data_IF_062003570538
#
_entry.id   IF_062003570538
#
_cell.length_a   1.000
_cell.length_b   1.000
_cell.length_c   1.000
_cell.angle_alpha   90.00
_cell.angle_beta   90.00
_cell.angle_gamma   90.00
#
_symmetry.space_group_name_H-M   'P 1'
#
loop_
_entity.id
_entity.type
_entity.pdbx_description
1 polymer ?
#
# COMPACT_ATOMS: atom_id res chain seq x y z
N UNK A 1 18.81 -29.06 -12.53
CA UNK A 1 19.21 -27.79 -12.39
C UNK A 1 20.38 -27.97 -10.87
N UNK A 2 20.84 -28.25 -9.94
CA UNK A 2 21.53 -28.79 -9.27
C UNK A 2 22.32 -29.15 -8.69
N UNK A 3 23.63 -28.72 -9.46
CA UNK A 3 24.94 -29.14 -9.35
C UNK A 3 26.14 -28.03 -8.94
N UNK A 4 25.57 -26.46 -9.02
CA UNK A 4 26.57 -25.38 -9.01
C UNK A 4 27.14 -24.99 -7.56
N UNK A 5 25.76 -25.27 -6.35
CA UNK A 5 26.28 -24.82 -5.25
C UNK A 5 27.18 -25.96 -4.56
N UNK A 6 27.55 -26.94 -4.65
CA UNK A 6 28.34 -28.30 -4.10
C UNK A 6 29.61 -27.59 -4.65
N UNK A 7 30.06 -27.03 -5.43
CA UNK A 7 31.46 -26.88 -6.05
C UNK A 7 32.10 -25.84 -5.47
N UNK A 8 31.66 -24.96 -4.64
CA UNK A 8 32.34 -23.68 -4.16
C UNK A 8 31.77 -23.94 -2.62
N UNK A 9 31.41 -24.62 -2.17
CA UNK A 9 31.50 -24.93 -0.60
C UNK A 9 30.26 -23.54 -0.09
N UNK A 10 29.40 -23.40 -0.52
CA UNK A 10 28.35 -22.23 -0.32
C UNK A 10 26.90 -23.00 -0.18
N UNK A 11 27.10 -22.94 1.45
CA UNK A 11 25.61 -23.89 1.73
C UNK A 11 24.02 -23.07 1.12
N UNK A 12 23.50 -23.69 0.93
CA UNK A 12 22.12 -23.10 -0.20
C UNK A 12 21.79 -22.54 1.45
N UNK A 13 21.74 -21.11 1.56
CA UNK A 13 21.04 -21.04 2.72
C UNK A 13 18.98 -20.71 2.41
N UNK A 14 18.22 -20.89 2.66
CA UNK A 14 17.04 -20.45 2.06
C UNK A 14 16.64 -19.18 2.47
N UNK A 15 17.18 -18.98 3.55
CA UNK A 15 17.02 -17.34 4.14
C UNK A 15 18.36 -16.15 4.27
N UNK A 16 17.91 -15.37 2.77
CA UNK A 16 18.69 -13.89 2.98
C UNK A 16 18.92 -12.96 3.96
N UNK A 17 17.66 -13.39 4.60
CA UNK A 17 17.49 -11.51 5.64
C UNK A 17 16.84 -10.77 5.17
N UNK A 18 16.53 -10.08 5.75
CA UNK A 18 15.86 -8.58 5.64
C UNK A 18 17.00 -7.48 4.86
N UNK A 19 16.78 -7.03 3.95
CA UNK A 19 17.65 -6.12 3.26
C UNK A 19 16.77 -4.50 2.72
N UNK A 20 17.17 -3.43 3.88
CA UNK A 20 16.67 -2.37 3.77
C UNK A 20 14.87 -2.71 4.14
N UNK A 21 14.76 -3.75 4.82
CA UNK A 21 13.32 -3.77 5.47
C UNK A 21 12.64 -4.49 4.14
N UNK A 22 12.83 -5.42 3.45
CA UNK A 22 12.41 -6.01 2.32
C UNK A 22 12.98 -7.56 2.34
N UNK A 23 12.52 -8.62 2.35
CA UNK A 23 13.13 -9.78 2.44
C UNK A 23 13.46 -10.29 1.04
N UNK A 24 14.43 -10.79 0.70
CA UNK A 24 15.08 -11.60 -0.12
C UNK A 24 14.84 -13.20 -1.17
N UNK A 25 13.55 -13.66 -0.10
CA UNK A 25 13.18 -14.82 -0.93
C UNK A 25 11.77 -14.59 -1.33
N UNK A 26 11.23 -15.29 -2.79
CA UNK A 26 10.33 -14.71 -3.87
C UNK A 26 8.74 -14.62 -3.44
N UNK A 27 8.17 -15.32 -2.91
CA UNK A 27 6.81 -15.84 -3.27
C UNK A 27 6.06 -15.93 -1.91
N UNK A 28 6.77 -17.07 -1.24
CA UNK A 28 5.65 -16.92 0.39
C UNK A 28 6.02 -15.05 1.56
N UNK A 29 6.87 -14.82 0.65
CA UNK A 29 7.30 -13.32 1.76
C UNK A 29 6.76 -12.32 0.96
N UNK A 30 6.53 -12.32 -0.02
CA UNK A 30 5.84 -11.53 -1.09
C UNK A 30 4.11 -11.34 -0.01
N UNK A 31 3.44 -12.11 -0.06
CA UNK A 31 1.95 -12.34 0.62
C UNK A 31 2.47 -11.76 2.08
N UNK A 32 3.18 -11.92 2.90
CA UNK A 32 3.85 -11.20 4.41
C UNK A 32 4.17 -10.36 4.40
N UNK A 33 4.98 -9.83 3.21
CA UNK A 33 5.43 -8.27 3.38
C UNK A 33 3.95 -7.59 2.82
N UNK A 34 3.58 -7.75 2.00
CA UNK A 34 1.98 -6.99 1.69
C UNK A 34 1.18 -6.84 2.60
N UNK A 35 0.43 -8.33 3.59
CA UNK A 35 0.09 -8.19 5.18
C UNK A 35 0.86 -7.08 6.22
N UNK A 36 2.31 -7.00 6.05
CA UNK A 36 3.28 -6.12 6.95
C UNK A 36 3.26 -4.87 6.50
N UNK A 37 2.75 -4.18 5.35
CA UNK A 37 2.32 -2.88 5.08
C UNK A 37 1.37 -2.56 4.99
N UNK A 38 0.15 -3.26 4.67
CA UNK A 38 -1.09 -3.30 5.12
C UNK A 38 -1.48 -2.72 6.51
N UNK A 39 -0.76 -3.54 7.39
CA UNK A 39 -0.90 -3.53 8.87
C UNK A 39 -0.10 -2.41 9.49
N UNK A 40 1.10 -1.87 8.70
CA UNK A 40 1.38 -0.48 9.06
C UNK A 40 0.64 0.87 8.14
N UNK A 41 0.41 0.56 7.55
CA UNK A 41 -0.72 1.84 6.57
C UNK A 41 -2.22 1.88 7.94
N UNK A 42 -2.45 0.90 7.95
CA UNK A 42 -3.56 0.55 8.95
C UNK A 42 -3.47 1.56 10.30
N UNK A 43 -2.37 0.67 11.00
CA UNK A 43 -1.74 1.42 12.19
C UNK A 43 -1.86 2.86 11.97
N UNK A 44 -0.90 3.25 11.08
CA UNK A 44 -1.11 4.84 10.85
C UNK A 44 -2.31 5.52 10.84
N UNK A 45 -2.99 5.25 10.08
CA UNK A 45 -4.35 5.53 9.41
C UNK A 45 -4.96 5.42 11.32
N UNK A 46 -5.35 4.24 12.09
CA UNK A 46 -5.58 4.38 12.65
C UNK A 46 -5.22 5.14 13.93
N UNK A 47 -4.01 5.30 14.34
CA UNK A 47 -3.27 5.90 15.18
C UNK A 47 -3.19 7.98 14.98
N UNK A 48 -3.46 7.89 14.00
CA UNK A 48 -3.96 9.40 13.73
C UNK A 48 -5.42 9.75 14.52
N UNK A 49 -4.98 11.14 15.22
CA UNK A 49 -6.41 11.78 15.64
C UNK A 49 -7.39 12.06 14.60
N UNK A 50 -7.66 11.06 13.47
CA UNK A 50 -8.85 11.30 12.32
C UNK A 50 -10.15 12.09 13.07
N UNK A 51 -10.61 12.15 14.02
CA UNK A 51 -11.49 13.24 14.52
C UNK A 51 -11.45 14.53 15.11
N UNK A 52 -9.97 14.88 14.79
CA UNK A 52 -9.36 16.47 14.86
C UNK A 52 -9.36 16.79 13.50
N UNK A 53 -9.12 15.50 12.76
CA UNK A 53 -8.57 16.43 10.83
C UNK A 53 -10.40 16.72 10.21
N UNK A 54 -10.02 18.08 9.61
CA UNK A 54 -11.06 18.55 8.63
C UNK A 54 -10.78 17.42 7.26
N UNK A 55 -11.75 17.15 6.66
CA UNK A 55 -11.86 16.25 5.90
C UNK A 55 -10.85 16.30 4.36
N UNK A 56 -10.14 17.80 4.29
CA UNK A 56 -8.99 17.91 3.11
C UNK A 56 -7.86 17.17 4.14
N UNK A 57 -7.59 17.24 5.31
CA UNK A 57 -6.32 17.47 5.99
C UNK A 57 -6.34 15.66 5.94
N UNK A 58 -7.48 14.96 6.40
CA UNK A 58 -7.55 13.51 5.73
C UNK A 58 -7.00 13.23 4.39
N UNK A 59 -7.65 13.54 3.52
CA UNK A 59 -6.94 13.43 2.37
C UNK A 59 -5.29 13.67 2.15
N UNK A 60 -5.16 14.68 2.47
CA UNK A 60 -3.60 15.32 2.59
C UNK A 60 -2.41 14.33 3.48
N UNK A 61 -3.10 14.16 4.42
CA UNK A 61 -2.78 12.69 5.43
C UNK A 61 -2.31 11.28 4.86
N UNK A 62 -3.54 10.72 4.18
CA UNK A 62 -3.30 9.43 3.36
C UNK A 62 -2.34 9.80 2.40
N UNK A 63 -2.25 10.56 1.21
CA UNK A 63 -1.51 10.53 0.69
C UNK A 63 -0.36 10.49 1.05
N UNK A 64 0.11 11.31 2.03
CA UNK A 64 1.38 11.26 2.87
C UNK A 64 1.42 9.87 2.94
N UNK A 65 1.16 9.32 3.73
CA UNK A 65 1.22 7.69 4.09
C UNK A 65 1.03 6.83 3.04
N UNK A 66 0.51 6.83 1.78
CA UNK A 66 0.90 6.06 0.98
C UNK A 66 1.71 6.34 0.35
N UNK A 67 2.03 7.76 0.09
CA UNK A 67 3.80 8.23 -0.66
C UNK A 67 5.01 7.35 0.34
N UNK A 68 4.38 7.23 2.38
CA UNK A 68 6.09 7.11 2.66
C UNK A 68 6.10 5.47 2.83
N UNK A 69 5.06 4.56 2.88
CA UNK A 69 4.83 3.40 3.44
C UNK A 69 4.64 2.01 2.20
N UNK A 70 4.10 2.19 1.39
CA UNK A 70 3.77 1.72 0.34
C UNK A 70 4.61 1.73 -0.96
N UNK A 71 4.96 2.70 -1.38
CA UNK A 71 5.56 3.33 -2.30
C UNK A 71 6.77 2.77 -2.60
N UNK A 72 7.65 2.60 -1.79
CA UNK A 72 8.85 1.19 -2.07
C UNK A 72 8.25 0.43 -2.99
N UNK A 73 7.36 -0.07 -2.37
CA UNK A 73 7.02 -1.62 -2.69
C UNK A 73 6.15 -1.77 -3.93
N UNK A 74 5.51 -0.37 -4.33
CA UNK A 74 5.13 -0.33 -5.16
C UNK A 74 5.71 0.01 -6.45
N UNK A 75 7.29 0.37 -6.31
CA UNK A 75 8.29 0.58 -7.20
C UNK A 75 8.83 -0.77 -7.88
N UNK A 76 8.86 -1.57 -6.63
CA UNK A 76 9.78 -2.82 -6.64
C UNK A 76 9.21 -3.74 -7.04
N UNK A 77 8.10 -4.00 -6.89
CA UNK A 77 6.90 -5.13 -7.40
C UNK A 77 5.66 -4.92 -8.15
N UNK A 78 5.00 -5.79 -8.32
CA UNK A 78 3.47 -5.56 -9.05
C UNK A 78 2.83 -6.30 -7.75
N UNK A 79 1.91 -5.60 -7.17
CA UNK A 79 0.99 -5.86 -5.78
C UNK A 79 -0.23 -6.62 -6.70
N UNK A 80 -0.60 -7.29 -6.02
CA UNK A 80 -1.61 -7.89 -6.12
C UNK A 80 -2.90 -7.44 -6.16
N UNK A 81 -4.09 -7.92 -7.19
CA UNK A 81 -5.11 -6.87 -6.85
C UNK A 81 -6.08 -6.17 -6.06
N UNK A 82 -5.98 -7.67 -5.15
CA UNK A 82 -6.39 -8.06 -3.95
C UNK A 82 -5.75 -6.98 -2.73
N UNK A 83 -4.21 -6.81 -2.73
CA UNK A 83 -3.79 -6.26 -1.68
C UNK A 83 -3.96 -4.22 -2.64
N UNK A 84 -3.64 -4.19 -4.05
CA UNK A 84 -4.75 -2.62 -3.87
C UNK A 84 -5.70 -2.26 -3.31
N UNK A 85 -6.94 -3.39 -3.49
CA UNK A 85 -8.21 -2.76 -3.72
C UNK A 85 -7.93 -2.66 -1.83
N UNK A 86 -7.80 -3.19 -0.61
CA UNK A 86 -7.50 -3.15 0.39
C UNK A 86 -6.92 -2.06 0.97
N UNK A 87 -5.97 -1.38 0.43
CA UNK A 87 -5.42 -0.19 0.83
C UNK A 87 -5.92 1.20 -0.13
N UNK A 88 -7.37 1.17 -1.03
CA UNK A 88 -8.09 1.65 -1.55
C UNK A 88 -9.55 1.80 -0.23
N UNK A 89 -9.81 0.76 0.05
CA UNK A 89 -10.43 0.37 1.48
C UNK A 89 -10.35 1.00 2.71
N UNK A 90 -8.85 1.02 2.98
CA UNK A 90 -8.54 1.74 4.14
C UNK A 90 -8.28 3.00 4.21
N UNK A 91 -7.96 3.55 3.07
CA UNK A 91 -8.21 4.99 2.78
C UNK A 91 -9.18 5.63 2.73
N UNK A 92 -10.23 4.85 2.02
CA UNK A 92 -11.91 5.45 2.24
C UNK A 92 -12.51 5.36 2.87
N UNK A 93 -11.94 4.26 3.92
CA UNK A 93 -12.76 4.16 5.62
C UNK A 93 -11.83 5.51 6.31
N UNK A 94 -10.58 5.75 6.13
CA UNK A 94 -10.50 6.66 6.94
C UNK A 94 -11.00 8.38 6.33
N UNK A 95 -10.79 8.63 5.23
CA UNK A 95 -11.19 9.67 4.61
C UNK A 95 -12.74 10.14 5.11
N UNK A 96 -13.44 8.68 5.17
CA UNK A 96 -15.05 9.22 5.68
C UNK A 96 -15.51 9.01 6.97
N UNK A 97 -14.09 8.20 7.82
CA UNK A 97 -14.20 7.97 9.33
C UNK A 97 -15.11 7.16 9.67
N UNK A 98 -15.26 5.98 8.46
CA UNK A 98 -15.77 4.50 8.77
C UNK A 98 -15.09 3.83 9.66
N UNK A 99 -15.64 3.44 10.57
CA UNK A 99 -14.98 2.34 11.55
C UNK A 99 -15.36 1.31 11.49
N UNK A 100 -14.58 -0.01 11.99
CA UNK A 100 -15.71 -1.33 11.34
C UNK A 100 -16.52 -0.92 12.56
N UNK A 101 -17.02 -0.61 13.92
CA UNK A 101 -18.03 -0.38 14.41
C UNK A 101 -19.17 0.91 13.53
N UNK A 102 -18.42 1.91 13.06
CA UNK A 102 -19.59 2.83 12.72
C UNK A 102 -19.52 3.10 11.03
N UNK A 103 -20.34 2.94 10.06
CA UNK A 103 -20.40 2.64 8.72
C UNK A 103 -20.91 4.18 9.06
N UNK A 104 -20.42 5.06 8.48
CA UNK A 104 -20.31 6.41 8.03
C UNK A 104 -20.87 6.72 6.25
N UNK A 105 -22.23 7.21 6.15
CA UNK A 105 -22.46 7.64 5.04
C UNK A 105 -21.34 7.99 3.52
N UNK A 106 -21.22 7.35 2.68
CA UNK A 106 -20.44 7.97 1.74
C UNK A 106 -20.88 9.15 0.80
N UNK A 107 -20.61 10.52 0.74
CA UNK A 107 -21.33 11.24 0.42
C UNK A 107 -21.23 11.47 -1.19
N UNK A 108 -19.97 10.80 -1.60
CA UNK A 108 -19.35 11.15 -2.81
C UNK A 108 -18.84 9.87 -3.41
N UNK A 109 -19.57 9.57 -5.08
CA UNK A 109 -18.81 8.43 -5.37
C UNK A 109 -17.72 8.40 -5.13
N UNK A 110 -16.96 6.99 -4.92
CA UNK A 110 -15.72 7.14 -5.39
C UNK A 110 -14.67 7.65 -6.66
N UNK A 111 -15.59 7.12 -7.22
CA UNK A 111 -15.15 6.97 -9.05
C UNK A 111 -14.97 8.78 -9.09
N UNK A 112 -15.85 9.61 -8.60
CA UNK A 112 -15.44 10.66 -8.59
C UNK A 112 -14.08 11.27 -7.81
N UNK A 113 -13.67 10.64 -7.04
CA UNK A 113 -12.93 11.08 -5.74
C UNK A 113 -11.40 11.12 -6.22
N UNK A 114 -11.34 10.41 -7.28
CA UNK A 114 -9.60 9.73 -8.06
C UNK A 114 -9.44 10.17 -9.25
N UNK A 115 -10.46 11.19 -9.66
CA UNK A 115 -10.24 12.35 -10.80
C UNK A 115 -9.58 13.67 -10.11
N UNK A 116 -8.68 14.05 -10.72
CA UNK A 116 -7.70 15.18 -10.36
C UNK A 116 -8.64 16.43 -10.38
N UNK A 117 -7.66 17.37 -9.72
CA UNK A 117 -8.38 18.27 -8.88
C UNK A 117 -9.14 19.38 -9.90
N UNK A 118 -8.57 19.22 -10.91
CA UNK A 118 -8.98 20.30 -12.38
C UNK A 118 -10.34 19.68 -12.92
N UNK A 119 -10.95 18.28 -12.54
CA UNK A 119 -12.28 17.70 -12.89
C UNK A 119 -12.95 17.23 -11.81
N UNK A 120 -13.29 18.28 -11.15
CA UNK A 120 -13.88 18.24 -9.50
C UNK A 120 -13.91 16.74 -8.88
N UNK A 121 -12.37 16.43 -8.98
CA UNK A 121 -12.24 14.95 -8.10
C UNK A 121 -11.16 15.67 -6.86
N UNK A 122 -10.96 14.79 -6.20
CA UNK A 122 -9.97 15.21 -4.89
C UNK A 122 -8.03 14.67 -5.05
N UNK A 123 -8.12 14.26 -6.19
CA UNK A 123 -6.68 14.18 -6.62
C UNK A 123 -6.19 13.27 -5.74
N UNK A 124 -6.80 12.11 -5.59
CA UNK A 124 -6.42 10.82 -5.27
C UNK A 124 -6.31 9.75 -6.38
N UNK A 125 -5.49 8.91 -6.44
CA UNK A 125 -4.93 7.93 -7.18
C UNK A 125 -5.11 6.91 -6.48
N UNK A 126 -5.82 5.73 -7.75
CA UNK A 126 -5.89 3.98 -7.41
C UNK A 126 -4.52 3.81 -6.95
N UNK A 127 -4.31 2.85 -6.12
CA UNK A 127 -3.48 2.19 -6.12
C UNK A 127 -2.99 1.60 -7.10
N UNK A 128 -3.88 0.74 -7.88
CA UNK A 128 -3.55 -0.29 -8.75
C UNK A 128 -2.82 0.94 -9.89
N UNK A 129 -3.56 1.37 -10.18
CA UNK A 129 -3.16 2.43 -11.51
C UNK A 129 -1.52 3.01 -11.47
N UNK A 130 -1.63 3.24 -10.02
CA UNK A 130 -0.36 4.20 -9.34
C UNK A 130 0.99 3.06 -9.27
N UNK A 131 0.35 1.85 -9.18
CA UNK A 131 1.73 0.79 -8.93
C UNK A 131 1.70 0.21 -10.11
N UNK A 132 1.30 0.32 -11.15
CA UNK A 132 1.08 -0.03 -12.81
C UNK A 132 2.12 1.25 -13.01
N UNK A 133 1.62 2.16 -12.89
CA UNK A 133 2.36 3.51 -13.59
C UNK A 133 3.95 3.25 -12.59
N UNK A 134 4.38 3.40 -11.50
CA UNK A 134 5.46 3.17 -11.14
C UNK A 134 6.32 2.10 -11.64
N UNK A 135 5.64 1.08 -11.90
CA UNK A 135 6.56 -0.22 -12.91
C UNK A 135 6.83 0.23 -13.97
N UNK A 136 5.97 1.31 -14.78
CA UNK A 136 6.26 1.09 -16.27
C UNK A 136 7.12 2.80 -16.39
N UNK A 137 7.43 3.04 -15.31
CA UNK A 137 9.02 3.72 -15.42
C UNK A 137 10.24 3.60 -15.37
N UNK A 138 10.71 1.91 -15.35
CA UNK A 138 11.30 1.26 -15.31
C UNK A 138 11.39 0.42 -16.42
#
# INVERSE_FOLDING_TARGET
MHDIGAKFGFMQTNNLGRYLGMPLVHDCLLRNTFASMLKRVRNKLSGSKADQLSLAERVTFTQSVIQSIPMYTMQTMKLSVSTCDEIDLLVRNFIWGSSDAKKKLHLVNWNKIYHQKNYGGLGLKYARSTNEALLMKF
#
